data_IF_533578313719
#
_entry.id   IF_533578313719
#
_cell.length_a   1.000
_cell.length_b   1.000
_cell.length_c   1.000
_cell.angle_alpha   90.00
_cell.angle_beta   90.00
_cell.angle_gamma   90.00
#
_symmetry.space_group_name_H-M   'P 1'
#
loop_
_entity.id
_entity.type
_entity.pdbx_description
1 polymer ?
#
# COMPACT_ATOMS: atom_id res chain seq x y z
N UNK A 1 -5.16 -4.55 -36.35
CA UNK A 1 -4.36 -3.59 -36.43
C UNK A 1 -4.62 -3.53 -34.74
N UNK A 2 -3.42 -3.67 -34.20
CA UNK A 2 -3.87 -3.19 -32.67
C UNK A 2 -2.91 -1.91 -33.10
N UNK A 3 -3.51 -0.87 -32.24
CA UNK A 3 -3.53 0.69 -32.36
C UNK A 3 -2.02 1.08 -32.09
N UNK A 4 -1.20 1.26 -33.18
CA UNK A 4 0.51 1.18 -32.86
C UNK A 4 0.25 2.43 -32.06
N UNK A 5 -0.86 3.64 -31.85
CA UNK A 5 -0.70 4.61 -31.36
C UNK A 5 -0.90 4.39 -29.66
N UNK A 6 -1.66 3.70 -29.22
CA UNK A 6 -1.66 3.06 -27.93
C UNK A 6 -0.66 2.63 -27.38
N UNK A 7 0.42 1.24 -28.06
CA UNK A 7 1.34 1.17 -27.28
C UNK A 7 2.39 2.05 -27.51
N UNK A 8 2.58 2.77 -28.71
CA UNK A 8 3.70 4.16 -28.97
C UNK A 8 2.98 4.78 -26.93
N UNK A 9 1.84 5.28 -26.84
CA UNK A 9 1.73 5.88 -25.81
C UNK A 9 2.32 5.45 -24.46
N UNK A 10 2.09 4.26 -24.21
CA UNK A 10 2.17 3.30 -22.99
C UNK A 10 3.41 3.58 -22.92
N UNK A 11 4.44 3.25 -24.08
CA UNK A 11 6.03 3.00 -23.97
C UNK A 11 6.82 4.33 -23.40
N UNK A 12 5.85 5.61 -23.65
CA UNK A 12 6.28 6.88 -23.10
C UNK A 12 5.77 7.61 -22.16
N UNK A 13 4.53 6.86 -21.37
CA UNK A 13 4.39 7.46 -20.05
C UNK A 13 4.84 6.19 -18.99
N UNK A 14 5.47 5.19 -19.93
CA UNK A 14 6.10 4.15 -18.92
C UNK A 14 8.00 4.71 -18.80
N UNK A 15 8.50 4.94 -20.01
CA UNK A 15 9.52 5.80 -19.39
C UNK A 15 9.63 7.02 -18.65
N UNK A 16 8.64 7.59 -18.56
CA UNK A 16 7.89 9.32 -17.72
C UNK A 16 8.06 8.69 -16.29
N UNK A 17 7.21 7.96 -16.05
CA UNK A 17 7.64 6.91 -15.13
C UNK A 17 8.74 6.37 -14.18
N UNK A 18 9.71 6.10 -15.09
CA UNK A 18 10.96 5.65 -14.85
C UNK A 18 11.80 6.64 -14.62
N UNK A 19 11.96 7.35 -15.33
CA UNK A 19 12.94 9.00 -15.45
C UNK A 19 11.86 9.54 -13.99
N UNK A 20 10.89 9.55 -13.48
CA UNK A 20 10.31 10.48 -12.16
C UNK A 20 11.05 9.75 -11.18
N UNK A 21 11.13 8.21 -11.35
CA UNK A 21 11.29 7.25 -9.96
C UNK A 21 12.76 7.58 -9.56
N UNK A 22 13.53 7.30 -10.86
CA UNK A 22 14.80 7.45 -11.11
C UNK A 22 15.18 9.08 -10.35
N UNK A 23 14.75 10.27 -10.71
CA UNK A 23 14.92 11.37 -10.49
C UNK A 23 14.90 11.77 -8.91
N UNK A 24 13.71 10.57 -8.52
CA UNK A 24 13.56 11.01 -7.42
C UNK A 24 14.16 10.33 -6.03
N UNK A 25 15.07 9.45 -6.61
CA UNK A 25 15.69 8.11 -5.66
C UNK A 25 14.72 7.93 -4.39
N UNK A 26 13.55 8.01 -3.95
CA UNK A 26 12.70 7.05 -3.64
C UNK A 26 11.13 6.17 -3.87
N UNK A 27 10.85 5.35 -2.98
CA UNK A 27 9.77 5.06 -3.26
C UNK A 27 8.28 5.76 -3.20
N UNK A 28 7.44 5.64 -4.19
CA UNK A 28 6.28 6.43 -4.48
C UNK A 28 5.48 6.01 -3.25
N UNK A 29 4.68 7.15 -3.33
CA UNK A 29 2.99 7.09 -2.40
C UNK A 29 2.49 7.14 -3.41
N UNK A 30 1.24 6.24 -2.93
CA UNK A 30 -0.05 5.97 -3.91
C UNK A 30 -0.48 6.81 -3.00
N UNK A 31 -2.14 6.93 -3.40
CA UNK A 31 -3.48 7.81 -3.39
C UNK A 31 -4.15 7.26 -3.84
N UNK A 32 -5.02 6.24 -3.35
CA UNK A 32 -6.19 5.22 -3.48
C UNK A 32 -7.56 5.75 -3.42
N UNK A 33 -8.32 5.45 -3.97
CA UNK A 33 -9.96 6.15 -4.32
C UNK A 33 -10.67 5.24 -4.52
N UNK A 34 -12.03 5.34 -4.25
CA UNK A 34 -12.97 4.09 -3.77
C UNK A 34 -13.46 3.09 -5.96
N UNK A 35 -12.58 4.02 -6.65
CA UNK A 35 -12.44 3.29 -7.56
C UNK A 35 -12.03 1.85 -7.91
N UNK A 36 -10.87 1.63 -6.84
CA UNK A 36 -9.95 0.68 -6.95
C UNK A 36 -10.64 -0.45 -6.33
N UNK A 37 -11.65 -0.03 -4.92
CA UNK A 37 -12.44 -1.04 -4.39
C UNK A 37 -13.34 -1.24 -5.05
N UNK A 38 -13.93 -0.40 -6.12
CA UNK A 38 -15.22 -1.14 -6.79
C UNK A 38 -14.98 -1.76 -7.91
N UNK A 39 -13.42 -1.62 -8.53
CA UNK A 39 -12.99 -2.24 -9.64
C UNK A 39 -12.75 -4.17 -8.75
N UNK A 40 -12.23 -4.26 -7.58
CA UNK A 40 -11.40 -5.51 -7.28
C UNK A 40 -12.76 -6.19 -6.05
N UNK A 41 -13.25 -5.13 -5.74
CA UNK A 41 -13.92 -5.97 -4.75
C UNK A 41 -15.58 -5.55 -4.67
N UNK A 42 -15.87 -5.19 -5.91
CA UNK A 42 -17.33 -4.45 -5.96
C UNK A 42 -18.01 -3.57 -5.10
N UNK A 43 -17.04 -2.82 -4.23
CA UNK A 43 -17.18 -2.36 -3.33
C UNK A 43 -18.15 -0.72 -3.86
N UNK A 44 -19.26 -0.79 -2.65
CA UNK A 44 -19.99 0.29 -3.13
C UNK A 44 -19.65 1.95 -3.25
N UNK A 45 -19.91 2.70 -4.07
CA UNK A 45 -19.72 4.11 -3.97
C UNK A 45 -20.35 4.55 -3.00
N UNK A 46 -19.75 6.16 -2.88
CA UNK A 46 -20.56 7.00 -1.85
C UNK A 46 -21.81 7.09 -1.68
N UNK A 47 -22.38 7.18 -3.15
CA UNK A 47 -23.58 7.64 -3.58
C UNK A 47 -24.52 6.11 -3.14
N UNK A 48 -24.25 4.88 -3.71
CA UNK A 48 -24.37 3.66 -3.15
C UNK A 48 -24.49 3.31 -1.87
N UNK A 49 -23.46 3.81 -1.26
CA UNK A 49 -23.56 3.16 0.67
C UNK A 49 -24.47 4.44 1.31
N UNK A 50 -24.98 5.75 0.42
CA UNK A 50 -25.89 6.34 1.46
C UNK A 50 -27.46 6.08 1.01
N UNK A 51 -27.48 5.55 -0.55
CA UNK A 51 -28.83 5.16 -0.96
C UNK A 51 -28.88 3.60 -0.12
N UNK A 52 -28.19 2.65 0.05
CA UNK A 52 -27.95 1.62 0.47
C UNK A 52 -28.63 1.64 2.18
N UNK A 53 -27.97 2.32 2.72
CA UNK A 53 -28.29 3.01 4.44
C UNK A 53 -29.84 3.34 4.43
N UNK A 54 -30.19 4.56 3.55
CA UNK A 54 -31.47 4.52 2.99
C UNK A 54 -32.69 3.71 3.04
N UNK A 55 -31.79 2.39 2.09
CA UNK A 55 -32.73 1.65 2.25
C UNK A 55 -33.15 0.77 3.33
N UNK A 56 -31.97 0.27 3.97
CA UNK A 56 -31.97 0.00 5.19
C UNK A 56 -32.90 0.28 6.33
N UNK A 57 -33.06 1.93 6.62
CA UNK A 57 -34.10 2.25 7.18
C UNK A 57 -35.46 2.13 6.48
N UNK A 58 -35.86 1.54 5.63
CA UNK A 58 -36.92 1.62 4.93
C UNK A 58 -37.68 2.99 3.90
N UNK A 59 -36.60 3.53 3.58
CA UNK A 59 -36.82 4.79 2.68
C UNK A 59 -36.77 4.30 1.25
N UNK A 60 -38.10 4.48 0.78
CA UNK A 60 -37.99 4.62 -1.30
C UNK A 60 -36.97 5.20 -2.27
N UNK A 61 -36.85 4.81 -2.91
CA UNK A 61 -35.70 5.28 -3.98
C UNK A 61 -36.37 6.60 -4.56
N UNK A 62 -37.33 7.00 -4.56
CA UNK A 62 -38.24 8.22 -4.63
C UNK A 62 -37.59 9.18 -3.67
N UNK A 63 -37.72 8.98 -2.41
CA UNK A 63 -37.20 9.48 -1.41
C UNK A 63 -35.88 9.96 -1.37
N UNK A 64 -35.00 9.27 -1.98
CA UNK A 64 -33.99 9.55 -1.71
C UNK A 64 -33.36 10.35 -2.63
N UNK A 65 -34.00 9.92 -4.09
CA UNK A 65 -33.93 11.32 -5.27
C UNK A 65 -34.40 12.16 -4.81
N UNK A 66 -35.35 12.29 -3.56
CA UNK A 66 -35.86 13.94 -3.52
C UNK A 66 -34.63 14.42 -2.80
N UNK A 67 -33.96 13.32 -1.65
CA UNK A 67 -32.78 14.41 -0.81
C UNK A 67 -31.45 15.01 -2.07
N UNK A 68 -31.21 14.21 -3.23
CA UNK A 68 -30.71 14.67 -3.82
C UNK A 68 -30.95 15.82 -5.09
N UNK A 69 -31.92 16.30 -5.11
CA UNK A 69 -32.75 17.27 -5.99
C UNK A 69 -32.78 18.12 -5.11
N UNK A 70 -33.06 18.15 -3.46
CA UNK A 70 -32.99 19.00 -2.49
C UNK A 70 -31.26 19.32 -2.21
N UNK A 71 -30.63 18.99 -2.09
CA UNK A 71 -29.01 19.11 -2.20
C UNK A 71 -28.50 19.40 -3.11
N UNK A 72 -29.01 19.70 -4.23
CA UNK A 72 -28.14 19.70 -5.36
C UNK A 72 -27.03 18.61 -6.10
N UNK A 73 -27.39 17.33 -5.31
CA UNK A 73 -26.76 16.12 -4.95
C UNK A 73 -25.27 16.47 -4.41
N UNK A 74 -25.64 17.15 -3.13
CA UNK A 74 -23.85 17.53 -2.45
C UNK A 74 -24.43 16.22 -1.49
N UNK A 75 -23.65 15.32 -1.61
CA UNK A 75 -23.56 13.95 -0.70
C UNK A 75 -23.49 13.97 0.76
N UNK A 76 -22.66 15.52 1.15
CA UNK A 76 -22.15 15.18 2.50
C UNK A 76 -23.12 16.16 2.76
N UNK A 77 -24.54 16.81 2.53
CA UNK A 77 -25.77 16.46 3.18
C UNK A 77 -26.36 16.11 3.12
N UNK A 78 -26.73 15.16 1.80
CA UNK A 78 -27.42 14.07 2.07
C UNK A 78 -26.71 13.08 3.37
N UNK A 79 -25.70 12.83 3.64
CA UNK A 79 -25.08 12.12 4.52
C UNK A 79 -25.86 12.59 5.90
N UNK A 80 -26.04 14.12 5.91
CA UNK A 80 -26.65 14.56 7.28
C UNK A 80 -27.84 14.58 7.07
N UNK A 81 -28.68 14.20 6.03
CA UNK A 81 -30.21 14.28 6.27
C UNK A 81 -30.60 12.79 7.12
N UNK A 82 -29.60 11.70 6.36
CA UNK A 82 -29.65 9.89 6.74
C UNK A 82 -29.80 10.01 8.30
N UNK A 83 -28.49 11.29 8.62
CA UNK A 83 -27.86 10.94 10.24
C UNK A 83 -29.44 10.92 10.94
N UNK A 84 -29.89 12.08 10.79
CA UNK A 84 -31.29 11.90 11.87
C UNK A 84 -32.06 11.00 11.18
N UNK A 85 -32.43 10.76 10.07
CA UNK A 85 -33.93 9.65 9.89
C UNK A 85 -33.28 8.36 10.33
N UNK A 86 -31.82 7.74 9.95
CA UNK A 86 -31.22 6.75 10.90
C UNK A 86 -31.44 6.65 12.09
N UNK A 87 -31.00 7.94 13.18
CA UNK A 87 -30.92 7.61 14.37
C UNK A 87 -32.11 7.85 14.80
N UNK A 88 -33.41 8.57 14.12
CA UNK A 88 -34.88 8.21 14.96
C UNK A 88 -35.24 6.93 14.44
N UNK A 89 -34.63 6.30 13.06
CA UNK A 89 -35.38 4.46 13.28
C UNK A 89 -34.60 3.66 14.27
N UNK A 90 -33.25 4.24 14.51
CA UNK A 90 -32.40 3.28 15.63
C UNK A 90 -32.95 3.61 16.97
N UNK A 91 -33.58 4.36 17.17
CA UNK A 91 -34.50 4.89 18.35
C UNK A 91 -36.13 4.09 18.48
N UNK A 92 -36.47 3.55 17.30
CA UNK A 92 -37.68 3.35 17.06
C UNK A 92 -38.43 1.63 16.97
N UNK A 93 -37.29 1.66 15.81
CA UNK A 93 -37.54 0.25 14.83
C UNK A 93 -36.12 -0.79 15.07
N UNK A 94 -35.08 0.22 15.08
CA UNK A 94 -33.79 -0.48 14.96
C UNK A 94 -32.71 -0.90 15.93
N UNK A 95 -33.41 -1.03 17.36
CA UNK A 95 -32.38 -1.32 18.70
C UNK A 95 -31.71 -2.48 18.01
N UNK A 96 -32.00 -3.63 17.77
CA UNK A 96 -31.21 -5.04 17.61
C UNK A 96 -30.06 -5.07 16.46
N UNK A 97 -30.18 -3.79 15.66
CA UNK A 97 -29.32 -3.67 14.73
C UNK A 97 -27.91 -3.21 15.05
N UNK A 98 -27.70 -2.57 16.30
CA UNK A 98 -26.74 -1.83 17.20
C UNK A 98 -26.42 -2.49 18.63
N UNK A 99 -25.07 -2.11 18.77
CA UNK A 99 -24.39 -2.47 20.06
C UNK A 99 -25.24 -1.66 21.10
N UNK A 100 -25.56 -2.05 22.55
CA UNK A 100 -26.91 -1.71 23.18
C UNK A 100 -26.24 -0.35 23.83
N UNK A 101 -24.28 -0.30 23.99
CA UNK A 101 -23.87 0.75 24.13
C UNK A 101 -23.72 2.47 23.62
N UNK A 102 -24.33 2.25 22.16
CA UNK A 102 -24.74 2.84 21.47
C UNK A 102 -26.08 4.02 22.17
N UNK A 103 -26.96 3.17 22.33
CA UNK A 103 -28.25 3.87 23.21
C UNK A 103 -28.29 4.55 24.69
N UNK A 104 -26.67 4.02 25.12
CA UNK A 104 -26.61 4.42 26.58
C UNK A 104 -25.27 5.17 26.53
N UNK A 105 -24.08 5.37 26.12
CA UNK A 105 -23.09 5.74 26.21
C UNK A 105 -22.59 6.29 25.49
N UNK A 106 -23.35 6.52 24.20
CA UNK A 106 -22.26 7.48 22.89
C UNK A 106 -23.61 8.65 22.72
N UNK A 107 -22.81 9.88 22.88
CA UNK A 107 -23.57 11.25 23.13
C UNK A 107 -23.83 11.55 21.48
N UNK A 108 -22.89 10.76 20.37
CA UNK A 108 -23.02 10.86 18.96
C UNK A 108 -23.66 10.36 18.08
N UNK A 109 -24.91 10.75 17.32
CA UNK A 109 -25.98 10.27 16.81
C UNK A 109 -25.36 10.24 15.61
N UNK A 110 -24.07 10.41 14.93
CA UNK A 110 -23.98 9.51 13.68
C UNK A 110 -23.37 8.19 13.63
N UNK A 111 -23.31 8.56 14.82
CA UNK A 111 -22.73 6.73 15.00
C UNK A 111 -23.40 5.32 14.73
N UNK A 112 -24.95 5.67 14.76
CA UNK A 112 -25.91 4.95 13.73
C UNK A 112 -25.72 4.64 12.43
N UNK A 113 -25.54 6.00 11.79
CA UNK A 113 -25.21 5.59 10.42
C UNK A 113 -23.70 4.87 10.47
N UNK A 114 -22.98 5.47 10.76
CA UNK A 114 -21.49 5.29 10.04
C UNK A 114 -21.72 4.04 10.34
N UNK A 115 -22.12 3.09 11.38
CA UNK A 115 -22.51 1.14 12.27
C UNK A 115 -23.35 0.97 10.67
N UNK A 116 -24.22 1.81 9.89
CA UNK A 116 -24.90 1.13 9.21
C UNK A 116 -24.41 1.01 8.20
N UNK A 117 -23.28 1.96 7.39
CA UNK A 117 -22.41 2.00 6.62
C UNK A 117 -21.05 0.65 6.65
N UNK A 118 -20.70 0.70 7.60
CA UNK A 118 -20.06 -0.38 7.85
C UNK A 118 -20.55 -1.46 7.56
N UNK A 119 -21.42 -1.96 7.99
CA UNK A 119 -22.34 -3.19 8.16
C UNK A 119 -22.21 -3.27 6.40
N UNK A 120 -22.89 -2.60 5.39
CA UNK A 120 -22.95 -2.61 4.04
C UNK A 120 -21.73 -2.64 3.31
N UNK A 121 -20.23 -2.07 4.07
CA UNK A 121 -19.38 -2.33 3.30
C UNK A 121 -18.65 -3.88 3.53
N UNK A 122 -18.96 -4.12 4.52
CA UNK A 122 -19.05 -5.70 5.22
C UNK A 122 -19.66 -6.84 4.12
N UNK A 123 -20.86 -6.26 4.39
CA UNK A 123 -22.02 -7.55 3.27
C UNK A 123 -21.13 -7.56 1.61
N UNK A 124 -21.15 -6.82 1.18
CA UNK A 124 -20.40 -5.96 -0.25
C UNK A 124 -18.97 -6.62 0.07
N UNK A 125 -17.77 -6.71 0.91
CA UNK A 125 -16.87 -7.37 0.72
C UNK A 125 -17.29 -9.08 1.07
N UNK A 126 -18.45 -9.37 1.84
CA UNK A 126 -18.18 -10.66 1.96
C UNK A 126 -18.92 -11.55 0.72
N UNK A 127 -19.46 -10.59 0.51
CA UNK A 127 -20.35 -11.14 -1.26
C UNK A 127 -19.31 -11.05 -2.36
N UNK A 128 -18.19 -10.29 -2.68
CA UNK A 128 -17.16 -10.50 -3.09
C UNK A 128 -16.78 -11.86 -3.54
N UNK A 129 -17.30 -12.16 -4.69
CA UNK A 129 -16.11 -13.49 -4.89
C UNK A 129 -15.12 -12.84 -5.91
N UNK A 130 -14.02 -13.24 -5.04
CA UNK A 130 -12.79 -12.94 -5.40
C UNK A 130 -12.14 -13.12 -6.55
N UNK A 131 -12.59 -12.28 -7.35
CA UNK A 131 -12.23 -11.88 -8.63
C UNK A 131 -12.27 -13.34 -9.41
N UNK A 132 -13.81 -13.86 -10.26
CA UNK A 132 -13.34 -15.12 -11.01
C UNK A 132 -12.41 -14.62 -12.53
N UNK A 133 -12.84 -13.88 -12.49
CA UNK A 133 -11.64 -13.00 -13.92
C UNK A 133 -10.00 -13.13 -13.65
N UNK A 134 -9.41 -13.95 -14.44
CA UNK A 134 -8.35 -14.30 -14.30
C UNK A 134 -7.25 -12.40 -14.44
N UNK A 135 -7.73 -11.89 -15.20
CA UNK A 135 -6.90 -10.49 -15.27
C UNK A 135 -7.23 -9.45 -13.77
N UNK A 136 -8.28 -9.35 -13.51
CA UNK A 136 -7.97 -8.51 -12.42
C UNK A 136 -7.24 -9.29 -11.09
N UNK A 137 -6.89 -10.49 -10.90
CA UNK A 137 -6.23 -11.07 -9.94
C UNK A 137 -4.60 -10.64 -10.44
N UNK A 138 -4.46 -11.04 -11.77
CA UNK A 138 -3.00 -10.47 -12.09
C UNK A 138 -2.60 -9.09 -11.81
N UNK A 139 -3.53 -8.36 -11.95
CA UNK A 139 -3.71 -6.61 -11.68
C UNK A 139 -3.26 -6.80 -10.06
N UNK A 140 -3.94 -7.80 -8.78
CA UNK A 140 -3.95 -7.42 -7.82
C UNK A 140 -2.58 -7.83 -7.65
N UNK A 141 -1.89 -8.74 -8.25
CA UNK A 141 -1.06 -9.60 -7.69
C UNK A 141 0.74 -9.13 -7.87
N UNK A 142 0.49 -8.14 -9.22
CA UNK A 142 1.60 -7.29 -9.46
C UNK A 142 1.25 -5.49 -8.64
N UNK A 143 0.24 -4.97 -7.94
CA UNK A 143 -0.42 -3.97 -7.11
C UNK A 143 0.51 -4.70 -5.59
N UNK A 144 0.27 -5.78 -5.65
CA UNK A 144 0.84 -6.62 -3.97
C UNK A 144 2.49 -6.07 -3.69
N UNK A 145 3.21 -5.91 -4.95
CA UNK A 145 4.27 -6.17 -5.31
C UNK A 145 4.93 -4.92 -5.36
N UNK A 146 4.09 -3.55 -6.08
CA UNK A 146 4.82 -2.42 -5.67
C UNK A 146 5.58 -1.85 -4.97
N UNK A 147 4.93 -1.93 -3.64
CA UNK A 147 5.41 -1.45 -2.14
C UNK A 147 5.89 -0.04 -2.23
N UNK A 148 5.08 0.49 -2.39
CA UNK A 148 4.69 2.15 -2.07
C UNK A 148 5.43 2.98 -0.85
N UNK A 149 6.04 3.11 -0.81
CA UNK A 149 6.68 4.35 0.53
C UNK A 149 5.42 4.24 1.68
N UNK A 150 3.90 4.46 1.25
CA UNK A 150 3.03 4.92 1.95
C UNK A 150 1.58 4.64 0.95
N UNK A 151 0.77 4.76 1.55
CA UNK A 151 -0.27 4.03 0.93
C UNK A 151 -1.49 5.30 1.70
N UNK A 152 -2.62 6.74 0.74
CA UNK A 152 -3.22 7.27 1.22
C UNK A 152 -4.88 7.04 0.90
N UNK A 153 -5.68 6.79 1.72
CA UNK A 153 -6.75 6.74 0.73
C UNK A 153 -8.32 7.18 1.50
N UNK A 154 -9.27 7.52 0.79
CA UNK A 154 -10.46 7.70 1.25
C UNK A 154 -11.71 6.62 1.29
N UNK A 155 -10.91 5.60 1.56
CA UNK A 155 -11.67 4.01 1.53
C UNK A 155 -12.06 3.70 3.15
N UNK A 156 -13.00 3.16 3.37
CA UNK A 156 -13.58 2.35 4.43
C UNK A 156 -13.04 1.08 4.53
N UNK A 157 -13.03 0.32 3.20
CA UNK A 157 -13.12 -1.00 3.18
C UNK A 157 -11.43 -1.56 3.68
N UNK A 158 -11.38 -2.76 3.79
CA UNK A 158 -9.84 -3.43 4.10
C UNK A 158 -9.34 -3.89 3.23
N UNK A 159 -9.48 -3.57 1.79
CA UNK A 159 -8.67 -4.06 0.40
C UNK A 159 -7.75 -3.60 0.53
N UNK A 160 -6.82 -2.37 1.27
CA UNK A 160 -5.69 -2.44 0.66
C UNK A 160 -4.70 -3.41 2.08
N UNK A 161 -5.54 -3.27 3.08
CA UNK A 161 -4.46 -3.89 4.24
C UNK A 161 -4.69 -5.45 3.91
N UNK A 162 -5.47 -5.94 2.74
CA UNK A 162 -5.37 -7.52 2.56
C UNK A 162 -4.17 -7.43 1.18
N UNK A 163 -4.34 -6.83 0.39
CA UNK A 163 -3.27 -6.38 -0.78
C UNK A 163 -1.99 -6.31 -0.13
N UNK A 164 -1.49 -5.56 0.69
CA UNK A 164 -0.06 -5.12 1.57
C UNK A 164 -0.36 -5.53 2.91
N UNK A 165 -0.43 -7.25 3.36
CA UNK A 165 -0.27 -7.46 4.27
C UNK A 165 0.77 -7.20 5.51
N UNK A 166 2.17 -6.57 5.22
CA UNK A 166 2.82 -6.09 5.64
C UNK A 166 2.56 -4.39 6.13
N UNK A 167 1.93 -3.98 5.73
CA UNK A 167 1.57 -2.63 6.28
C UNK A 167 0.47 -2.04 7.61
N UNK A 168 0.76 -1.02 7.83
CA UNK A 168 0.09 -0.82 9.07
C UNK A 168 -1.13 -0.26 8.55
N UNK A 169 -2.58 -0.35 9.09
CA UNK A 169 -3.43 0.81 9.17
C UNK A 169 -3.35 1.90 9.89
N UNK A 170 -3.41 3.15 9.53
CA UNK A 170 -3.55 4.16 10.54
C UNK A 170 -4.45 5.32 10.19
N UNK A 171 -5.47 4.82 11.27
CA UNK A 171 -7.33 5.43 10.76
C UNK A 171 -7.70 6.55 11.85
N UNK A 172 -8.13 7.60 11.00
CA UNK A 172 -8.35 9.08 11.01
C UNK A 172 -6.90 10.07 12.02
N UNK A 173 -7.70 10.57 13.22
CA UNK A 173 -7.11 11.13 14.08
C UNK A 173 -5.38 10.80 14.27
N UNK A 174 -5.78 9.09 14.26
CA UNK A 174 -4.31 8.36 15.13
C UNK A 174 -2.86 8.72 13.80
N UNK A 175 -3.39 9.45 12.63
CA UNK A 175 -2.20 10.10 11.53
C UNK A 175 -1.66 11.06 12.32
N UNK A 176 -2.46 12.15 13.03
CA UNK A 176 -1.65 13.37 13.67
C UNK A 176 -0.55 12.90 14.19
N UNK A 177 -0.20 11.79 15.08
CA UNK A 177 0.46 11.23 16.12
C UNK A 177 1.65 10.32 15.86
N UNK A 178 1.33 9.75 14.48
CA UNK A 178 2.67 8.83 13.38
C UNK A 178 3.38 9.48 13.15
N UNK A 179 4.78 8.60 13.33
CA UNK A 179 6.22 9.34 12.47
C UNK A 179 5.98 9.64 11.13
N UNK A 180 5.98 9.95 9.99
CA UNK A 180 6.31 10.31 9.15
C UNK A 180 7.30 9.40 8.08
N UNK A 181 8.48 9.35 8.62
CA UNK A 181 9.68 8.55 8.30
C UNK A 181 9.74 6.83 8.46
N UNK A 182 8.45 6.56 8.55
CA UNK A 182 8.04 4.99 8.61
C UNK A 182 7.48 4.47 7.41
N UNK A 183 8.05 3.29 6.54
CA UNK A 183 7.81 3.04 5.71
C UNK A 183 6.84 1.85 5.49
N UNK A 184 5.62 1.66 4.99
CA UNK A 184 4.46 1.24 4.56
C UNK A 184 3.18 0.70 5.71
N UNK A 185 3.12 2.27 5.70
CA UNK A 185 1.56 3.30 6.20
C UNK A 185 0.49 3.11 5.23
N UNK A 186 -0.54 2.76 5.93
CA UNK A 186 -1.71 2.78 5.07
C UNK A 186 -2.67 3.99 5.74
N UNK A 187 -2.96 5.02 5.17
CA UNK A 187 -3.37 6.31 5.93
C UNK A 187 -4.83 6.33 5.84
N UNK A 188 -5.85 6.15 6.50
CA UNK A 188 -7.41 6.03 5.87
C UNK A 188 -8.00 7.19 6.64
N UNK A 189 -8.04 8.16 6.26
CA UNK A 189 -7.88 9.61 6.70
C UNK A 189 -9.35 9.75 6.64
N UNK A 190 -10.48 9.07 6.02
CA UNK A 190 -11.60 9.27 6.27
C UNK A 190 -12.27 8.13 7.27
N UNK A 191 -11.25 7.51 7.83
CA UNK A 191 -11.66 6.32 9.18
C UNK A 191 -11.90 4.84 8.21
N UNK A 192 -12.13 4.31 8.75
CA UNK A 192 -12.29 2.42 8.47
C UNK A 192 -13.87 1.91 8.82
N UNK A 193 -14.10 0.79 8.22
CA UNK A 193 -15.19 0.10 8.65
C UNK A 193 -15.51 -0.72 9.73
N UNK A 194 -13.65 -0.90 10.51
CA UNK A 194 -13.38 -1.66 11.75
C UNK A 194 -13.58 -0.50 12.96
N UNK A 195 -13.98 0.57 13.17
CA UNK A 195 -14.12 1.61 13.74
C UNK A 195 -14.85 2.63 13.08
N UNK A 196 -16.23 2.52 13.62
CA UNK A 196 -17.32 2.53 12.76
C UNK A 196 -17.61 4.30 13.10
N UNK A 197 -17.05 4.53 14.98
CA UNK A 197 -17.30 6.15 15.31
C UNK A 197 -15.81 6.80 14.56
N UNK A 198 -14.85 6.34 13.24
CA UNK A 198 -13.39 6.89 12.73
C UNK A 198 -14.38 7.54 11.20
N UNK A 199 -15.66 7.06 10.79
CA UNK A 199 -15.70 7.25 10.05
C UNK A 199 -16.31 8.88 9.59
N UNK A 200 -15.92 9.43 8.47
CA UNK A 200 -16.36 10.83 8.11
C UNK A 200 -17.25 10.74 6.81
N UNK A 201 -18.49 11.24 6.99
CA UNK A 201 -19.91 11.00 6.12
C UNK A 201 -20.64 12.24 6.20
N UNK A 202 -20.89 12.97 7.50
CA UNK A 202 -21.52 13.49 7.86
C UNK A 202 -21.11 15.16 7.81
N UNK A 203 -21.79 16.39 7.06
CA UNK A 203 -21.20 18.01 7.13
C UNK A 203 -20.34 18.03 8.72
N UNK A 204 -21.26 17.58 9.88
CA UNK A 204 -20.15 17.66 10.96
C UNK A 204 -19.35 16.94 11.45
N UNK A 205 -18.52 16.07 10.74
CA UNK A 205 -17.55 14.82 10.83
C UNK A 205 -16.73 16.19 9.77
N UNK A 206 -17.25 16.35 8.43
CA UNK A 206 -16.29 16.69 8.00
C UNK A 206 -15.83 17.84 8.17
N UNK A 207 -16.52 18.98 8.95
CA UNK A 207 -15.90 20.09 9.83
C UNK A 207 -15.26 20.04 11.00
N UNK A 208 -15.68 19.08 11.41
CA UNK A 208 -14.72 18.20 12.89
C UNK A 208 -12.85 17.88 11.92
N UNK A 209 -13.34 17.38 11.20
CA UNK A 209 -12.07 16.71 9.97
C UNK A 209 -11.55 17.64 9.69
N UNK A 210 -11.98 19.19 8.70
CA UNK A 210 -11.50 19.97 8.63
C UNK A 210 -10.48 21.00 9.52
N UNK A 211 -10.65 20.78 10.86
CA UNK A 211 -10.19 21.36 11.74
C UNK A 211 -8.84 20.41 11.93
N UNK A 212 -8.71 19.24 12.53
CA UNK A 212 -7.53 18.32 12.81
C UNK A 212 -6.88 18.37 11.27
N UNK A 213 -7.91 18.58 10.19
CA UNK A 213 -7.29 18.12 8.73
C UNK A 213 -6.14 19.03 8.14
N UNK A 214 -5.91 20.08 9.29
CA UNK A 214 -4.37 20.88 9.08
C UNK A 214 -3.22 20.35 9.22
N UNK A 215 -3.61 19.46 10.27
CA UNK A 215 -2.12 18.62 10.30
C UNK A 215 -1.43 17.67 9.54
N UNK A 216 -2.92 16.91 8.93
CA UNK A 216 -2.86 16.01 8.35
C UNK A 216 -2.40 16.30 6.77
N UNK A 217 -2.69 17.29 6.36
CA UNK A 217 -2.48 18.06 5.44
C UNK A 217 -1.15 18.67 4.90
N UNK A 218 -0.84 19.05 6.29
CA UNK A 218 0.80 19.52 6.71
C UNK A 218 1.73 18.33 6.38
N UNK A 219 1.23 17.44 7.00
CA UNK A 219 2.17 15.83 6.52
C UNK A 219 1.97 15.67 5.86
N UNK A 220 1.13 15.47 4.40
CA UNK A 220 0.51 15.05 3.27
C UNK A 220 1.29 15.86 2.46
N UNK A 221 1.71 16.66 2.43
CA UNK A 221 2.31 17.78 1.72
C UNK A 221 3.82 17.63 1.88
N UNK A 222 4.16 17.44 2.86
CA UNK A 222 5.64 16.70 2.83
C UNK A 222 5.70 15.25 2.20
N UNK A 223 4.96 14.80 2.15
CA UNK A 223 4.97 13.35 0.91
C UNK A 223 5.04 13.66 -0.28
N UNK A 224 3.98 14.65 -0.47
CA UNK A 224 3.59 14.76 -1.72
C UNK A 224 4.59 15.85 -2.90
N UNK A 225 5.50 16.20 -1.97
CA UNK A 225 7.05 17.13 -1.99
C UNK A 225 8.11 16.29 -2.43
N UNK A 226 7.94 15.44 -1.77
CA UNK A 226 9.70 14.40 -1.28
C UNK A 226 9.66 12.97 -2.17
N UNK A 227 8.21 12.75 -2.56
CA UNK A 227 7.85 11.44 -3.13
C UNK A 227 6.97 11.89 -4.58
N UNK A 228 7.31 10.88 -5.46
CA UNK A 228 6.24 10.59 -6.88
C UNK A 228 5.36 10.12 -6.08
N UNK A 229 3.99 10.74 -6.61
CA UNK A 229 2.87 10.43 -6.39
C UNK A 229 1.86 9.67 -7.29
N UNK A 230 1.08 8.90 -6.82
CA UNK A 230 0.00 8.23 -8.19
C UNK A 230 -1.23 7.92 -7.46
N UNK A 231 -2.27 8.85 -8.04
CA UNK A 231 -3.44 8.72 -7.93
C UNK A 231 -4.12 7.15 -8.43
N UNK A 232 -4.86 6.73 -8.01
CA UNK A 232 -5.59 5.86 -8.71
C UNK A 232 -7.27 5.35 -8.23
N UNK A 233 -7.82 5.71 -8.78
CA UNK A 233 -9.44 5.21 -8.50
C UNK A 233 -10.17 6.41 -7.75
N UNK A 234 -9.41 7.42 -8.22
CA UNK A 234 -9.94 8.67 -7.67
C UNK A 234 -11.12 9.95 -8.55
N UNK A 235 -12.19 9.63 -8.15
CA UNK A 235 -12.86 10.44 -9.22
C UNK A 235 -12.81 11.89 -8.24
N UNK A 236 -12.38 13.15 -8.45
CA UNK A 236 -11.56 14.50 -7.99
C UNK A 236 -13.12 15.20 -7.40
N UNK A 237 -14.61 14.50 -7.32
CA UNK A 237 -15.13 15.27 -6.61
C UNK A 237 -14.70 15.47 -5.03
N UNK A 238 -13.70 14.66 -4.44
CA UNK A 238 -13.52 14.59 -2.91
C UNK A 238 -13.22 16.01 -3.14
N UNK A 239 -13.59 17.00 -2.02
CA UNK A 239 -12.76 18.27 -1.63
C UNK A 239 -11.96 18.37 -0.89
N UNK A 240 -11.35 16.98 -0.06
CA UNK A 240 -10.39 17.00 0.99
C UNK A 240 -8.75 16.68 -0.04
N UNK A 241 -9.04 15.27 -1.04
CA UNK A 241 -8.04 15.53 -1.98
C UNK A 241 -7.96 16.45 -2.67
N UNK A 242 -8.58 17.25 -3.43
CA UNK A 242 -8.63 18.63 -4.24
C UNK A 242 -8.05 19.47 -3.39
N UNK A 243 -8.85 19.69 -2.12
CA UNK A 243 -7.99 20.84 -1.12
C UNK A 243 -6.10 20.59 -0.78
N UNK A 244 -6.12 19.10 -0.44
CA UNK A 244 -4.28 18.83 -0.47
C UNK A 244 -3.99 19.28 -1.53
N UNK A 245 -3.91 18.80 -2.80
CA UNK A 245 -3.44 18.95 -4.37
C UNK A 245 -3.15 20.22 -4.53
N UNK A 246 -4.12 20.78 -4.13
CA UNK A 246 -3.77 22.67 -4.34
C UNK A 246 -3.18 23.15 -3.25
N UNK A 247 -2.77 23.05 -2.31
CA UNK A 247 -2.28 22.95 -0.82
C UNK A 247 -0.69 23.06 -1.72
N UNK A 248 -0.28 21.90 -2.76
CA UNK A 248 0.78 21.30 -2.74
C UNK A 248 0.79 22.39 -4.24
N UNK A 249 -0.39 22.39 -5.48
CA UNK A 249 0.39 23.37 -6.47
C UNK A 249 0.83 24.74 -5.69
N UNK A 250 0.00 25.30 -5.23
CA UNK A 250 0.60 26.81 -4.35
C UNK A 250 1.91 26.83 -3.87
N UNK A 251 2.50 25.57 -3.51
CA UNK A 251 3.94 25.18 -2.82
C UNK A 251 4.81 25.31 -3.78
N UNK A 252 4.45 24.25 -4.33
CA UNK A 252 5.44 23.38 -5.44
C UNK A 252 4.87 24.30 -6.95
N UNK A 253 4.08 24.56 -7.61
CA UNK A 253 4.05 24.67 -8.38
C UNK A 253 4.93 26.18 -9.24
N UNK A 254 5.61 25.92 -10.47
CA UNK A 254 6.11 26.69 -11.14
C UNK A 254 5.29 27.51 -11.73
N UNK A 255 5.55 28.50 -12.19
CA UNK A 255 4.65 29.35 -13.31
C UNK A 255 3.92 29.27 -13.78
N UNK A 256 4.05 27.87 -13.95
CA UNK A 256 2.77 26.98 -15.27
C UNK A 256 2.01 26.62 -14.04
N UNK A 257 2.11 26.07 -12.69
CA UNK A 257 1.47 25.47 -11.84
C UNK A 257 1.55 23.83 -12.11
N UNK A 258 2.25 23.32 -13.12
CA UNK A 258 2.28 22.16 -13.45
C UNK A 258 3.21 21.57 -11.99
N UNK A 259 2.47 20.36 -11.40
CA UNK A 259 3.48 19.22 -10.27
C UNK A 259 3.62 17.84 -11.16
N UNK A 260 5.06 18.35 -11.64
CA UNK A 260 5.44 16.75 -12.47
C UNK A 260 5.76 15.52 -11.77
N UNK A 261 5.91 15.34 -10.44
CA UNK A 261 5.78 14.17 -9.90
C UNK A 261 4.58 13.67 -8.91
N UNK A 262 3.13 14.29 -9.78
CA UNK A 262 1.99 13.74 -9.14
C UNK A 262 1.67 13.12 -10.70
N UNK A 263 0.86 11.82 -10.73
CA UNK A 263 0.52 10.82 -11.95
C UNK A 263 -0.84 10.82 -11.69
N UNK A 264 -1.87 11.32 -11.90
CA UNK A 264 -3.17 11.11 -12.27
C UNK A 264 -3.77 9.93 -13.00
N UNK A 265 -4.11 8.80 -12.42
CA UNK A 265 -4.43 7.42 -13.64
C UNK A 265 -5.65 7.79 -13.96
N UNK A 266 -6.51 8.06 -14.86
CA UNK A 266 -7.83 8.12 -15.52
C UNK A 266 -7.62 6.40 -15.98
N UNK A 267 -8.51 5.72 -15.30
CA UNK A 267 -9.33 4.68 -16.19
C UNK A 267 -10.16 4.53 -16.93
N UNK A 268 -10.00 4.07 -18.48
CA UNK A 268 -10.92 4.53 -19.57
C UNK A 268 -11.18 2.89 -20.11
N UNK A 269 -12.31 2.38 -20.32
CA UNK A 269 -12.07 1.16 -20.72
C UNK A 269 -12.11 1.21 -22.99
N UNK A 270 -12.84 2.79 -23.16
CA UNK A 270 -11.83 2.81 -24.26
C UNK A 270 -10.64 3.42 -25.06
N UNK A 271 -9.80 3.58 -24.10
CA UNK A 271 -8.27 4.00 -24.12
C UNK A 271 -7.66 3.37 -25.25
N UNK A 272 -8.21 2.37 -25.59
CA UNK A 272 -7.00 1.47 -26.61
C UNK A 272 -7.36 1.86 -28.34
N UNK A 273 -8.56 2.19 -28.23
CA UNK A 273 -9.30 3.62 -29.09
C UNK A 273 -9.69 4.88 -29.35
N UNK A 274 -8.47 5.44 -28.63
CA UNK A 274 -8.32 6.90 -28.61
C UNK A 274 -7.27 7.06 -29.54
N UNK A 275 -7.46 8.05 -30.08
CA UNK A 275 -5.95 8.72 -30.92
C UNK A 275 -5.10 9.79 -30.47
N UNK A 276 -5.83 10.01 -28.83
CA UNK A 276 -5.52 11.58 -28.91
C UNK A 276 -5.59 11.06 -26.60
N UNK A 277 -4.72 11.64 -25.96
CA UNK A 277 -4.34 10.89 -24.72
C UNK A 277 -4.01 12.66 -24.01
N UNK A 278 -4.90 12.29 -22.90
CA UNK A 278 -4.46 13.66 -21.81
C UNK A 278 -3.48 13.70 -21.30
N UNK A 279 -2.70 14.39 -21.39
CA UNK A 279 -1.27 14.43 -20.67
C UNK A 279 -1.16 14.99 -19.39
N UNK A 280 -2.11 16.17 -18.97
CA UNK A 280 -2.13 16.50 -18.05
C UNK A 280 -3.71 16.93 -17.44
N UNK A 281 -4.00 16.55 -16.15
CA UNK A 281 -5.04 16.68 -15.49
C UNK A 281 -5.45 17.73 -14.79
N UNK A 282 -6.48 18.93 -15.06
CA UNK A 282 -6.84 20.36 -14.31
C UNK A 282 -7.48 20.01 -13.10
N UNK A 283 -6.57 20.44 -11.92
CA UNK A 283 -7.62 19.77 -10.98
C UNK A 283 -7.89 21.65 -10.30
N UNK A 284 -9.50 21.69 -10.02
CA UNK A 284 -10.01 22.93 -9.90
C UNK A 284 -10.79 23.29 -8.63
N UNK A 285 -10.09 24.23 -7.78
CA UNK A 285 -11.13 23.73 -6.61
C UNK A 285 -11.15 25.83 -6.06
N UNK A 286 -12.08 26.09 -5.20
CA UNK A 286 -11.86 27.28 -4.48
C UNK A 286 -11.07 28.50 -5.52
N UNK A 287 -11.47 28.37 -6.99
CA UNK A 287 -10.75 29.39 -7.94
C UNK A 287 -9.40 29.38 -8.34
N UNK A 288 -8.68 28.22 -7.89
CA UNK A 288 -7.38 28.20 -8.02
C UNK A 288 -7.20 26.82 -8.76
N UNK A 289 -6.71 27.09 -10.60
CA UNK A 289 -6.34 25.56 -11.05
C UNK A 289 -4.96 25.13 -10.52
N UNK A 290 -4.44 23.69 -10.82
CA UNK A 290 -3.18 23.30 -10.93
C UNK A 290 -3.39 22.29 -11.44
N UNK A 291 -2.24 21.89 -12.50
CA UNK A 291 -2.28 20.86 -13.45
C UNK A 291 -0.96 19.69 -12.50
N UNK A 292 -1.57 18.62 -12.89
CA UNK A 292 -0.99 17.18 -12.57
C UNK A 292 -0.55 16.10 -13.98
N UNK A 293 0.39 15.58 -13.67
CA UNK A 293 0.44 14.64 -15.46
C UNK A 293 -0.61 13.73 -14.80
N UNK A 294 -1.64 13.41 -16.31
CA UNK A 294 -2.34 12.67 -16.07
C UNK A 294 -1.86 10.78 -17.21
N UNK A 295 -2.43 9.64 -16.66
CA UNK A 295 -2.15 8.63 -17.78
C UNK A 295 -3.64 8.02 -18.29
N UNK A 296 -3.87 7.74 -19.13
CA UNK A 296 -4.92 7.08 -19.61
C UNK A 296 -4.52 5.85 -20.12
N UNK A 297 -5.59 4.60 -19.48
CA UNK A 297 -5.55 3.53 -19.55
C UNK A 297 -6.89 2.71 -19.68
N UNK A 298 -6.76 1.78 -20.00
CA UNK A 298 -7.70 0.62 -19.87
C UNK A 298 -7.60 -0.76 -19.02
N UNK A 299 -6.24 -0.86 -18.47
CA UNK A 299 -5.74 -2.03 -17.45
C UNK A 299 -4.34 -1.14 -16.59
N UNK A 300 -4.23 -1.28 -15.22
CA UNK A 300 -3.52 -0.91 -14.42
C UNK A 300 -2.27 -1.76 -14.65
N UNK A 301 -2.36 -3.02 -14.94
CA UNK A 301 -1.55 -3.77 -15.11
C UNK A 301 -0.19 -3.81 -15.55
N UNK A 302 -0.04 -2.79 -16.54
CA UNK A 302 1.43 -2.21 -17.09
C UNK A 302 1.67 -0.91 -16.28
N UNK A 303 0.76 -0.52 -15.83
CA UNK A 303 1.59 0.33 -15.11
C UNK A 303 2.08 -0.08 -13.70
N UNK A 304 1.32 -1.18 -12.97
CA UNK A 304 2.05 -1.98 -11.66
C UNK A 304 3.22 -2.81 -12.16
N UNK A 305 3.58 -3.56 -12.75
CA UNK A 305 4.90 -3.86 -13.58
C UNK A 305 5.68 -2.70 -14.01
N UNK A 306 5.80 -1.58 -14.16
CA UNK A 306 6.80 -0.50 -14.36
C UNK A 306 7.00 -0.51 -13.07
N UNK A 307 6.24 0.13 -11.84
CA UNK A 307 6.35 0.21 -10.74
C UNK A 307 6.98 -0.82 -10.06
N UNK A 308 7.04 -2.01 -10.27
CA UNK A 308 7.39 -3.34 -9.39
C UNK A 308 9.03 -3.39 -9.97
N UNK A 309 9.12 -3.07 -11.50
CA UNK A 309 10.63 -3.25 -12.08
C UNK A 309 11.53 -2.27 -11.89
N UNK A 310 10.54 -1.40 -11.51
CA UNK A 310 11.94 0.06 -11.36
C UNK A 310 11.83 0.06 -10.01
N UNK A 311 11.16 -0.78 -8.80
CA UNK A 311 11.93 -0.89 -7.41
C UNK A 311 13.68 -1.45 -7.46
N UNK A 312 14.15 -0.83 -6.82
CA UNK A 312 15.67 -1.10 -6.85
C UNK A 312 15.74 -2.04 -5.52
N UNK A 313 14.71 -2.73 -5.05
CA UNK A 313 15.55 -3.26 -3.64
C UNK A 313 14.63 -5.07 -3.65
N UNK A 314 14.97 -6.03 -3.97
CA UNK A 314 14.69 -7.35 -3.27
C UNK A 314 13.94 -6.97 -2.15
N UNK A 315 12.59 -7.13 -2.00
CA UNK A 315 11.83 -6.71 -0.79
C UNK A 315 12.31 -7.08 0.47
N UNK A 316 12.42 -5.81 1.22
CA UNK A 316 12.57 -6.19 2.68
C UNK A 316 11.56 -6.02 3.44
N UNK A 317 10.72 -6.60 4.30
CA UNK A 317 10.03 -6.34 5.03
C UNK A 317 9.67 -5.38 5.73
N UNK A 318 8.80 -4.56 5.21
CA UNK A 318 8.06 -2.91 5.82
C UNK A 318 7.90 -2.65 7.26
N UNK A 319 7.78 -4.18 8.20
CA UNK A 319 7.10 -4.21 9.25
C UNK A 319 8.98 -3.89 9.98
N UNK A 320 9.87 -5.03 9.50
CA UNK A 320 11.15 -5.06 9.75
C UNK A 320 11.67 -3.58 10.09
N UNK A 321 11.96 -2.88 8.61
CA UNK A 321 12.16 -1.46 8.11
C UNK A 321 11.41 -0.33 9.55
N UNK A 322 10.62 -0.48 9.69
CA UNK A 322 9.91 0.32 10.83
C UNK A 322 9.92 0.02 11.92
N UNK A 323 10.27 -1.46 12.38
CA UNK A 323 10.71 -2.27 13.90
C UNK A 323 11.99 -1.22 14.12
N UNK A 324 13.08 -1.46 12.65
CA UNK A 324 14.33 -0.40 12.81
C UNK A 324 14.49 0.91 12.91
N UNK A 325 13.46 1.66 12.63
CA UNK A 325 13.35 3.21 12.24
C UNK A 325 12.63 3.27 13.43
N UNK A 326 11.47 2.93 14.00
CA UNK A 326 11.34 3.44 15.76
C UNK A 326 12.58 3.26 16.41
N UNK A 327 13.10 2.03 16.26
CA UNK A 327 14.53 1.66 17.65
C UNK A 327 15.39 2.87 17.63
N UNK A 328 15.57 3.48 16.23
CA UNK A 328 16.58 4.57 15.59
C UNK A 328 16.62 5.93 16.30
N UNK A 329 15.34 6.09 16.00
CA UNK A 329 14.35 7.52 16.50
C UNK A 329 14.27 7.30 17.96
N UNK A 330 14.08 6.49 18.25
CA UNK A 330 14.19 6.58 20.42
C UNK A 330 15.33 6.44 20.10
N UNK A 331 16.36 5.87 20.11
CA UNK A 331 18.04 6.26 20.80
C UNK A 331 18.03 7.35 20.53
N UNK A 332 17.69 8.22 19.38
CA UNK A 332 17.88 9.70 19.27
C UNK A 332 18.00 10.80 19.86
N UNK A 333 16.32 10.79 20.03
CA UNK A 333 15.20 11.41 20.86
C UNK A 333 14.83 11.54 21.97
N UNK A 334 15.43 10.09 22.58
CA UNK A 334 15.20 9.88 24.32
C UNK A 334 16.36 9.27 24.85
N UNK A 335 16.89 7.87 24.24
CA UNK A 335 17.75 7.21 24.75
C UNK A 335 19.25 8.06 25.31
N UNK A 336 19.60 8.77 23.86
CA UNK A 336 20.73 9.55 23.76
C UNK A 336 20.78 10.71 24.62
N UNK A 337 20.01 11.56 24.55
CA UNK A 337 19.55 13.11 25.44
C UNK A 337 19.59 12.84 27.17
N UNK A 338 18.67 11.64 27.94
CA UNK A 338 18.78 11.19 28.62
C UNK A 338 20.05 10.92 29.29
N UNK A 339 20.83 10.40 28.68
CA UNK A 339 22.23 10.29 29.84
C UNK A 339 22.45 8.91 29.73
N UNK A 340 21.62 7.90 29.43
CA UNK A 340 21.44 6.11 29.64
C UNK A 340 21.96 5.42 28.75
N UNK A 341 23.46 6.07 28.06
CA UNK A 341 23.45 5.24 27.16
C UNK A 341 25.12 5.93 26.60
N UNK A 342 26.27 5.41 26.97
CA UNK A 342 27.56 6.10 26.51
C UNK A 342 27.74 6.14 25.34
N UNK A 343 28.12 7.09 24.18
CA UNK A 343 27.83 7.19 23.08
C UNK A 343 29.52 7.27 22.68
N UNK A 344 30.09 6.41 21.82
CA UNK A 344 31.32 6.62 21.33
C UNK A 344 31.21 7.29 19.42
N UNK A 345 31.98 8.42 20.15
CA UNK A 345 32.01 9.41 18.76
C UNK A 345 32.69 8.91 17.69
N UNK A 346 33.86 8.20 18.21
CA UNK A 346 34.90 7.56 16.90
C UNK A 346 34.07 6.75 15.97
N UNK A 347 33.52 6.34 16.58
CA UNK A 347 32.52 4.58 15.87
C UNK A 347 31.70 5.64 15.12
N UNK A 348 30.55 6.18 15.76
CA UNK A 348 29.55 7.03 15.36
C UNK A 348 29.58 7.76 13.96
N UNK A 349 31.23 8.96 13.96
CA UNK A 349 31.81 9.31 12.63
C UNK A 349 32.02 8.70 11.88
N UNK A 350 33.04 7.27 11.84
CA UNK A 350 32.85 6.14 11.30
C UNK A 350 31.85 5.67 10.27
N UNK A 351 30.82 5.68 10.96
CA UNK A 351 29.94 5.25 10.54
C UNK A 351 29.09 6.07 9.12
N UNK A 352 28.93 7.56 9.84
CA UNK A 352 28.44 8.87 9.36
C UNK A 352 29.29 8.88 7.79
N UNK A 353 30.30 8.87 7.95
CA UNK A 353 31.50 8.92 6.89
C UNK A 353 31.41 8.24 5.98
N UNK A 354 31.10 6.60 6.40
CA UNK A 354 30.81 5.63 5.35
C UNK A 354 29.64 5.36 4.73
N UNK A 355 29.31 5.15 3.58
CA UNK A 355 28.01 4.54 2.94
C UNK A 355 27.97 3.39 2.81
N UNK A 356 28.78 2.78 3.45
CA UNK A 356 29.29 1.26 3.70
C UNK A 356 29.01 0.56 4.87
N UNK A 357 29.33 1.00 6.28
CA UNK A 357 29.09 0.75 7.09
C UNK A 357 27.97 0.54 7.83
N UNK A 358 27.10 2.18 7.66
CA UNK A 358 25.53 2.02 8.17
C UNK A 358 25.11 0.71 7.30
N UNK A 359 25.02 0.49 6.00
CA UNK A 359 24.29 -0.65 5.80
C UNK A 359 24.78 -1.93 6.47
N UNK A 360 26.30 -2.67 6.52
CA UNK A 360 26.56 -3.58 7.55
C UNK A 360 25.76 -3.37 8.42
N UNK A 361 25.81 -2.65 9.35
CA UNK A 361 25.48 -2.44 10.98
C UNK A 361 24.15 -2.79 11.04
N UNK A 362 23.36 -2.48 9.76
CA UNK A 362 21.54 -2.90 9.42
C UNK A 362 21.72 -4.29 8.85
N UNK A 363 22.55 -4.66 8.83
CA UNK A 363 22.29 -6.44 7.68
C UNK A 363 22.33 -5.92 6.98
N UNK A 364 22.07 -4.79 5.68
CA UNK A 364 21.66 -4.84 4.41
C UNK A 364 23.10 -4.61 3.94
N UNK A 365 22.78 -5.99 2.99
CA UNK A 365 23.89 -6.12 2.49
C UNK A 365 23.99 -5.54 0.89
N UNK A 366 24.79 -5.43 0.51
CA UNK A 366 24.62 -4.62 -1.21
C UNK A 366 24.51 -6.03 -1.75
N UNK A 367 23.73 -5.28 -2.97
CA UNK A 367 23.02 -6.12 -3.94
C UNK A 367 24.19 -7.15 -4.81
N UNK A 368 25.27 -7.18 -4.68
CA UNK A 368 26.45 -7.81 -4.88
C UNK A 368 26.95 -8.99 -4.30
N UNK A 369 26.38 -8.78 -2.35
CA UNK A 369 26.65 -9.77 -1.87
C UNK A 369 26.58 -10.68 -2.03
N UNK A 370 26.88 -12.34 -1.58
CA UNK A 370 26.68 -13.77 -1.14
C UNK A 370 25.26 -14.19 -0.71
N UNK A 371 25.05 -13.04 0.33
CA UNK A 371 23.70 -13.59 0.99
C UNK A 371 22.70 -13.31 0.25
N UNK A 372 22.46 -12.45 -0.94
CA UNK A 372 21.69 -12.34 -1.73
C UNK A 372 21.25 -13.50 -2.68
N UNK A 373 22.97 -14.11 -3.60
CA UNK A 373 22.59 -15.65 -4.14
C UNK A 373 22.22 -16.36 -3.04
N UNK A 374 22.80 -16.31 -2.03
CA UNK A 374 22.62 -17.82 -1.00
C UNK A 374 21.60 -17.53 0.30
N UNK A 375 20.18 -17.19 0.18
CA UNK A 375 18.92 -16.58 0.67
C UNK A 375 18.55 -17.77 1.99
N UNK A 376 18.94 -18.52 1.47
CA UNK A 376 18.41 -20.15 2.01
C UNK A 376 19.47 -20.60 3.43
N UNK A 377 18.81 -21.30 4.88
CA UNK A 377 19.69 -22.29 6.04
C UNK A 377 19.05 -23.07 5.42
N UNK A 378 19.86 -24.10 5.59
CA UNK A 378 19.37 -25.50 5.72
C UNK A 378 18.03 -25.81 6.18
N UNK A 379 17.32 -25.60 6.93
CA UNK A 379 16.15 -25.26 7.58
C UNK A 379 14.94 -25.09 6.73
N UNK A 380 15.42 -23.87 5.91
CA UNK A 380 14.69 -22.96 4.92
C UNK A 380 14.45 -24.38 3.42
N UNK A 381 15.83 -24.52 3.33
CA UNK A 381 16.05 -25.68 2.11
C UNK A 381 15.04 -27.29 2.61
N UNK A 382 15.19 -27.58 3.94
CA UNK A 382 14.28 -28.51 4.03
C UNK A 382 12.53 -28.23 3.89
N UNK A 383 12.30 -26.93 4.82
CA UNK A 383 11.14 -26.67 4.41
C UNK A 383 10.77 -26.41 2.83
N UNK A 384 11.05 -26.26 1.98
CA UNK A 384 11.23 -25.86 0.54
C UNK A 384 11.15 -27.19 -0.21
N UNK A 385 11.82 -28.11 0.49
CA UNK A 385 11.65 -29.28 -0.22
C UNK A 385 10.16 -30.54 0.79
N UNK A 386 9.56 -29.69 1.20
CA UNK A 386 8.76 -30.58 2.09
C UNK A 386 8.91 -30.85 3.37
N UNK A 387 9.87 -30.60 3.91
CA UNK A 387 10.24 -31.80 4.71
C UNK A 387 10.25 -31.00 5.94
N UNK A 388 10.14 -31.31 7.20
CA UNK A 388 9.71 -30.95 8.67
C UNK A 388 11.38 -30.44 8.87
N UNK A 389 12.31 -31.54 9.14
CA UNK A 389 13.29 -31.32 9.80
C UNK A 389 14.71 -31.35 8.57
N UNK A 390 15.31 -30.82 9.17
CA UNK A 390 17.30 -30.11 8.49
C UNK A 390 17.51 -31.62 7.98
N UNK A 391 17.35 -32.08 8.72
CA UNK A 391 18.42 -33.69 8.86
C UNK A 391 18.01 -34.23 7.19
N UNK A 392 17.03 -34.01 7.12
CA UNK A 392 16.34 -34.79 5.83
C UNK A 392 17.10 -34.14 4.53
N UNK A 393 16.78 -32.61 4.13
CA UNK A 393 17.55 -32.06 3.48
C UNK A 393 19.40 -32.42 3.07
N UNK A 394 20.03 -32.72 4.69
CA UNK A 394 21.11 -33.20 4.78
C UNK A 394 21.81 -34.54 4.37
N UNK A 395 20.54 -35.27 4.11
CA UNK A 395 20.86 -36.61 3.79
C UNK A 395 20.61 -36.69 2.11
N UNK A 396 19.63 -35.69 1.80
CA UNK A 396 20.06 -35.35 0.66
C UNK A 396 21.14 -35.43 -0.26
N UNK A 397 21.73 -34.25 0.00
CA UNK A 397 23.07 -33.76 0.02
C UNK A 397 24.25 -35.39 -0.05
N UNK A 398 24.05 -35.78 1.07
CA UNK A 398 24.88 -36.82 1.46
C UNK A 398 24.98 -37.86 0.26
N UNK A 399 23.45 -38.25 0.14
CA UNK A 399 23.44 -39.62 -1.42
C UNK A 399 24.24 -38.92 -2.57
N UNK A 400 23.73 -37.30 -2.85
CA UNK A 400 24.34 -36.33 -4.00
C UNK A 400 25.85 -36.93 -4.07
N UNK A 401 26.18 -36.70 -2.81
CA UNK A 401 28.36 -37.10 -2.96
C UNK A 401 28.01 -38.90 -3.14
N UNK A 402 27.49 -39.35 -2.43
CA UNK A 402 27.48 -40.51 -2.93
C UNK A 402 27.85 -41.31 -4.10
N UNK A 403 26.38 -40.84 -4.80
CA UNK A 403 25.76 -41.02 -6.25
C UNK A 403 27.25 -40.87 -7.67
N UNK A 404 27.78 -39.44 -6.83
CA UNK A 404 27.93 -38.73 -8.13
C UNK A 404 29.78 -38.48 -7.51
N UNK A 405 29.76 -38.69 -6.38
CA UNK A 405 31.46 -38.43 -5.73
C UNK A 405 31.59 -36.82 -5.74
N UNK A 406 30.69 -36.02 -6.26
CA UNK A 406 31.38 -34.33 -5.91
C UNK A 406 30.99 -34.20 -4.60
N UNK A 407 31.54 -33.66 -3.58
CA UNK A 407 31.24 -32.87 -3.03
C UNK A 407 31.21 -31.83 -2.50
N UNK A 408 29.55 -31.30 -2.44
CA UNK A 408 29.60 -30.15 -2.96
C UNK A 408 29.84 -28.72 -1.60
N UNK A 409 30.32 -29.22 -0.57
CA UNK A 409 30.79 -28.60 0.12
C UNK A 409 32.61 -29.08 0.17
N UNK A 410 32.96 -28.70 -0.41
CA UNK A 410 34.28 -28.76 -0.76
C UNK A 410 34.77 -27.40 -1.06
N UNK A 411 34.10 -26.39 -1.83
CA UNK A 411 35.11 -25.24 -2.08
C UNK A 411 33.52 -24.07 -2.21
N UNK A 412 33.17 -22.83 -1.94
CA UNK A 412 32.01 -22.13 -2.59
C UNK A 412 31.67 -22.38 -3.79
N UNK A 413 30.56 -22.80 -4.13
CA UNK A 413 29.70 -22.22 -5.75
C UNK A 413 28.78 -22.31 -5.67
N UNK A 414 27.92 -22.48 -6.49
CA UNK A 414 27.04 -22.24 -7.22
C UNK A 414 25.24 -22.40 -6.61
N UNK A 415 26.08 -23.52 -5.38
CA UNK A 415 24.87 -24.76 -4.32
C UNK A 415 24.68 -23.84 -3.05
N UNK A 416 26.70 -23.07 -2.70
CA UNK A 416 26.60 -22.67 -1.36
C UNK A 416 27.22 -22.37 -0.75
N UNK A 417 27.33 -21.81 0.43
CA UNK A 417 27.94 -20.20 0.51
C UNK A 417 28.65 -20.82 1.85
N UNK A 418 29.96 -20.49 2.67
CA UNK A 418 30.60 -20.71 3.92
C UNK A 418 30.62 -19.14 4.20
N UNK A 419 29.93 -18.82 5.37
CA UNK A 419 30.22 -17.65 6.22
C UNK A 419 31.47 -18.22 7.34
N UNK A 420 32.40 -16.96 7.48
CA UNK A 420 33.23 -17.37 7.85
C UNK A 420 32.72 -17.02 9.81
N UNK A 421 32.67 -18.23 10.24
CA UNK A 421 32.52 -18.12 11.92
C UNK A 421 33.56 -18.30 12.88
N UNK A 422 33.40 -18.15 13.97
CA UNK A 422 35.00 -18.41 15.02
C UNK A 422 34.58 -19.71 15.50
N UNK A 423 33.11 -20.80 15.31
CA UNK A 423 33.17 -21.56 15.51
C UNK A 423 34.09 -22.87 14.57
N UNK A 424 33.98 -24.15 14.69
CA UNK A 424 34.39 -25.59 14.05
C UNK A 424 33.55 -26.08 12.53
N UNK A 425 33.13 -25.64 13.03
CA UNK A 425 32.13 -25.80 11.27
C UNK A 425 31.57 -24.30 11.03
N UNK A 426 31.76 -23.94 9.61
CA UNK A 426 31.82 -22.58 9.23
C UNK A 426 29.81 -22.61 8.95
N UNK A 427 29.30 -21.66 9.19
CA UNK A 427 28.02 -21.46 9.37
C UNK A 427 27.42 -21.24 7.79
N UNK A 428 26.86 -22.12 6.98
CA UNK A 428 26.05 -22.50 5.75
C UNK A 428 25.11 -21.61 5.14
N UNK A 429 25.11 -21.19 4.26
CA UNK A 429 23.93 -20.26 3.39
C UNK A 429 24.10 -21.25 1.93
N UNK A 430 22.43 -21.17 1.27
CA UNK A 430 22.22 -22.04 0.55
C UNK A 430 21.45 -21.21 -0.68
N UNK A 431 21.52 -21.39 -2.00
CA UNK A 431 21.00 -21.15 -3.25
C UNK A 431 19.38 -21.77 -3.57
N UNK A 432 19.13 -20.99 -4.98
CA UNK A 432 18.11 -21.97 -5.06
C UNK A 432 18.23 -22.85 -5.97
N UNK A 433 19.61 -23.01 -6.64
CA UNK A 433 19.97 -23.97 -7.65
C UNK A 433 20.51 -25.38 -6.66
N UNK A 434 20.55 -25.31 -4.91
CA UNK A 434 20.13 -26.50 -4.46
C UNK A 434 18.86 -27.19 -4.09
N UNK A 435 18.27 -26.33 -3.97
CA UNK A 435 16.60 -26.60 -3.75
C UNK A 435 16.54 -27.11 -5.25
N UNK A 436 16.74 -26.87 -6.24
CA UNK A 436 16.20 -27.62 -7.51
C UNK A 436 16.81 -28.81 -7.53
N UNK A 437 17.99 -28.94 -7.25
CA UNK A 437 19.02 -30.04 -6.86
C UNK A 437 18.25 -31.56 -6.16
N UNK A 438 18.23 -30.86 -5.32
CA UNK A 438 17.54 -31.84 -3.85
C UNK A 438 15.89 -32.40 -4.25
N UNK A 439 15.54 -31.76 -5.04
CA UNK A 439 14.05 -31.58 -5.93
C UNK A 439 13.93 -32.72 -6.85
N UNK A 440 15.28 -32.52 -7.89
CA UNK A 440 15.40 -33.61 -8.52
C UNK A 440 15.83 -35.30 -8.00
N UNK A 441 16.22 -35.00 -7.20
CA UNK A 441 16.86 -36.04 -6.30
C UNK A 441 16.09 -36.82 -5.56
N UNK A 442 15.65 -36.18 -4.43
CA UNK A 442 14.02 -36.50 -3.99
C UNK A 442 13.33 -37.34 -4.70
N UNK A 443 13.21 -36.76 -6.38
CA UNK A 443 11.76 -37.05 -6.93
C UNK A 443 12.42 -38.29 -7.89
N UNK A 444 13.82 -38.31 -7.91
CA UNK A 444 14.36 -39.44 -8.46
C UNK A 444 14.85 -39.21 -10.30
N UNK A 445 14.39 -37.86 -10.15
CA UNK A 445 15.10 -37.12 -12.15
C UNK A 445 16.67 -37.44 -12.07
N UNK A 446 16.94 -37.52 -13.62
CA UNK A 446 18.11 -37.36 -13.97
C UNK A 446 18.89 -36.26 -13.46
N UNK A 447 19.74 -36.00 -12.78
CA UNK A 447 20.65 -34.43 -12.63
C UNK A 447 22.03 -34.86 -12.72
N UNK A 448 22.59 -33.48 -12.80
CA UNK A 448 24.42 -33.37 -12.90
C UNK A 448 24.52 -32.43 -11.86
N UNK A 449 26.07 -32.74 -11.52
CA UNK A 449 26.37 -31.69 -10.44
C UNK A 449 27.95 -31.36 -11.00
N UNK A 450 27.87 -29.86 -11.00
CA UNK A 450 29.03 -29.14 -11.31
C UNK A 450 29.58 -28.20 -10.36
N UNK A 451 30.27 -28.11 -9.65
CA UNK A 451 31.11 -27.31 -8.86
C UNK A 451 31.24 -25.81 -9.44
#
# INVERSE_FOLDING_TARGET
MVNSTYENYKQHAVALIKQTLEDSECQPIFFIGTGISKRYLGAPTWIELLRSAAARIGLSDQEFQYFRQKTNDNLIEIGSILEDKVFEWAWTHGKNTFPPEYFSKSPDKSIFLKHIIALDIQDAAGEANTTADSSLREEIDLLSKTNPHAIITTNYDDFLERVFGDYEPVVGEKVIRRDMNLVGEIFKIHGSMEDPSSIVITGADYENYRIKKKYISAKLLTYLAEHPVFIFGYGLGDTNVTGILQDIGEILGGPDKLIENVFYIEWRPDAPSLTDFREEYVVSANGSELRVRAIVTDSFGWIFQCLTETAPLKWVNPKLLRAISARFFKLLRSDIPRGNIEVDYAQLQTVADSETELPKLLGIARTDSPNASYPYSLTDVSSLLGFTFWWKARKLIEQVRDETGVDIFSTDNKYHYAIPTKGKHPNRRYSKEIVDLLEAVRDGEEYTVSL
#
